data_IF_430374313783
#
_entry.id   IF_430374313783
#
_cell.length_a   1.000
_cell.length_b   1.000
_cell.length_c   1.000
_cell.angle_alpha   90.00
_cell.angle_beta   90.00
_cell.angle_gamma   90.00
#
_symmetry.space_group_name_H-M   'P 1'
#
loop_
_entity.id
_entity.type
_entity.pdbx_description
1 polymer ?
#
# COMPACT_ATOMS: atom_id res chain seq x y z
N UNK A 1 29.37 -0.33 3.60
CA UNK A 1 28.83 0.44 4.57
C UNK A 1 27.71 -0.16 5.48
N UNK A 2 28.29 -0.42 6.78
CA UNK A 2 27.45 -1.07 8.12
C UNK A 2 26.44 -0.01 8.35
N UNK A 3 25.35 -0.32 7.79
CA UNK A 3 23.59 0.41 8.65
C UNK A 3 24.05 -0.20 10.23
N UNK A 4 23.81 1.30 10.69
CA UNK A 4 23.81 0.96 12.22
C UNK A 4 22.65 0.17 12.35
N UNK A 5 22.36 -0.91 13.18
CA UNK A 5 21.30 -1.61 13.76
C UNK A 5 20.22 -0.54 14.22
N UNK A 6 18.78 -0.56 14.01
CA UNK A 6 18.21 0.08 14.72
C UNK A 6 18.33 -0.35 16.22
N UNK A 7 18.24 1.28 17.42
CA UNK A 7 18.21 0.34 18.64
C UNK A 7 17.25 -0.13 18.90
N UNK A 8 17.75 -0.95 19.95
CA UNK A 8 16.57 -1.86 20.73
C UNK A 8 14.96 -1.38 20.68
N UNK A 9 15.23 0.45 21.42
CA UNK A 9 13.84 1.18 21.93
C UNK A 9 13.32 1.24 20.54
N UNK A 10 13.86 1.59 19.15
CA UNK A 10 13.30 1.83 17.72
C UNK A 10 12.46 0.37 17.32
N UNK A 11 13.13 -0.74 17.84
CA UNK A 11 12.64 -1.76 17.41
C UNK A 11 11.44 -2.16 18.49
N UNK A 12 11.70 -1.60 19.89
CA UNK A 12 10.82 -2.14 20.65
C UNK A 12 9.96 -0.91 20.26
N UNK A 13 9.73 0.34 19.67
CA UNK A 13 8.52 0.96 19.21
C UNK A 13 7.90 0.73 17.60
N UNK A 14 8.59 -0.29 17.20
CA UNK A 14 8.06 -0.63 15.99
C UNK A 14 6.87 -1.97 16.04
N UNK A 15 7.65 -2.42 16.92
CA UNK A 15 6.87 -3.72 17.79
C UNK A 15 5.78 -3.45 18.50
N UNK A 16 5.42 -2.41 19.18
CA UNK A 16 4.20 -1.95 19.86
C UNK A 16 3.14 -0.69 19.39
N UNK A 17 3.29 -0.25 18.41
CA UNK A 17 2.60 0.41 17.40
C UNK A 17 1.55 -0.44 16.73
N UNK A 18 -0.16 -0.61 16.85
CA UNK A 18 -1.04 -1.39 16.89
C UNK A 18 -1.68 -0.75 15.87
N UNK A 19 -1.64 -0.96 14.71
CA UNK A 19 -2.79 -0.24 13.66
C UNK A 19 -4.05 -1.03 13.26
N UNK A 20 -5.32 -0.50 13.05
CA UNK A 20 -6.48 -0.79 12.94
C UNK A 20 -6.84 -0.92 11.41
N UNK A 21 -7.19 -1.52 10.73
CA UNK A 21 -7.12 -1.83 9.56
C UNK A 21 -8.76 -2.25 9.29
N UNK A 22 -9.52 -1.34 8.30
CA UNK A 22 -10.57 -1.39 8.00
C UNK A 22 -11.12 -0.95 6.90
N UNK A 23 -12.17 -2.01 6.06
CA UNK A 23 -12.68 -1.26 4.71
C UNK A 23 -12.77 0.39 4.27
N UNK A 24 -12.41 0.96 3.52
CA UNK A 24 -13.25 2.55 3.40
C UNK A 24 -14.49 2.95 2.84
N UNK A 25 -15.41 2.64 3.40
CA UNK A 25 -16.69 3.35 2.51
C UNK A 25 -16.34 4.23 1.13
N UNK A 26 -17.81 4.37 0.41
CA UNK A 26 -17.54 5.57 -1.19
C UNK A 26 -16.99 6.67 -0.41
N UNK A 27 -18.35 7.26 0.60
CA UNK A 27 -17.27 8.70 0.98
C UNK A 27 -15.84 9.06 1.59
N UNK A 28 -15.43 8.30 2.52
CA UNK A 28 -14.04 7.87 3.09
C UNK A 28 -13.66 7.69 1.98
N UNK A 29 -13.22 6.91 1.00
CA UNK A 29 -12.28 6.61 -0.17
C UNK A 29 -12.20 8.08 -1.13
N UNK A 30 -13.99 8.59 -1.49
CA UNK A 30 -13.45 9.78 -1.86
C UNK A 30 -12.74 10.94 -1.22
N UNK A 31 -12.76 10.53 0.22
CA UNK A 31 -12.06 11.86 1.08
C UNK A 31 -10.54 11.54 0.85
N UNK A 32 -10.20 10.15 0.93
CA UNK A 32 -8.79 9.71 0.53
C UNK A 32 -7.92 9.63 -0.54
N UNK A 33 -9.23 9.40 -1.64
CA UNK A 33 -8.71 10.20 -3.06
C UNK A 33 -8.29 11.79 -3.01
N UNK A 34 -9.10 12.23 -3.05
CA UNK A 34 -8.92 13.78 -3.03
C UNK A 34 -7.72 14.32 -2.34
N UNK A 35 -7.59 14.23 -1.07
CA UNK A 35 -6.84 14.70 -0.31
C UNK A 35 -5.36 13.94 -0.08
N UNK A 36 -5.75 12.38 -0.14
CA UNK A 36 -4.29 11.76 -0.23
C UNK A 36 -3.88 11.31 -1.28
N UNK A 37 -4.81 10.45 -2.22
CA UNK A 37 -3.97 9.99 -3.63
C UNK A 37 -3.55 10.47 -4.86
N UNK A 38 -4.11 11.78 -4.75
CA UNK A 38 -3.89 13.12 -5.40
C UNK A 38 -2.60 13.92 -4.79
N UNK A 39 -2.21 13.61 -4.03
CA UNK A 39 -0.91 14.17 -3.46
C UNK A 39 0.55 13.18 -3.56
N UNK A 40 0.21 11.71 -3.44
CA UNK A 40 1.32 10.80 -3.47
C UNK A 40 1.16 9.99 -4.97
N UNK A 41 0.52 10.17 -5.93
CA UNK A 41 0.69 9.57 -7.49
C UNK A 41 0.55 10.48 -8.46
N UNK A 42 1.38 10.45 -9.22
CA UNK A 42 1.05 11.70 -10.25
C UNK A 42 -0.07 11.16 -11.17
N UNK A 43 -1.07 12.15 -11.63
CA UNK A 43 -2.26 12.23 -12.44
C UNK A 43 -2.18 11.19 -13.71
N UNK A 44 -1.17 11.29 -14.40
CA UNK A 44 -1.00 10.20 -15.55
C UNK A 44 -0.95 8.83 -14.92
N UNK A 45 -1.04 8.77 -13.87
CA UNK A 45 -0.89 7.70 -12.93
C UNK A 45 -2.19 6.99 -12.03
N UNK A 46 -2.69 7.50 -12.15
CA UNK A 46 -4.07 7.73 -10.83
C UNK A 46 -5.05 7.65 -11.85
N UNK A 47 -5.99 6.64 -11.48
CA UNK A 47 -7.11 6.16 -12.40
C UNK A 47 -8.37 7.22 -12.12
N UNK A 48 -9.24 7.75 -12.70
CA UNK A 48 -10.51 8.59 -12.15
C UNK A 48 -11.16 8.09 -10.94
N UNK A 49 -11.23 8.95 -10.51
CA UNK A 49 -12.30 8.66 -8.85
C UNK A 49 -13.49 7.52 -9.04
N UNK A 50 -13.94 8.62 -10.23
CA UNK A 50 -15.38 7.49 -10.95
C UNK A 50 -15.16 5.88 -10.98
N UNK A 51 -13.86 5.51 -11.81
CA UNK A 51 -13.33 3.97 -12.02
C UNK A 51 -13.45 3.73 -10.78
N UNK A 52 -12.80 4.04 -9.91
CA UNK A 52 -12.68 3.40 -8.55
C UNK A 52 -13.54 3.13 -7.88
N UNK A 53 -14.53 4.13 -7.73
CA UNK A 53 -15.77 4.12 -6.59
C UNK A 53 -16.73 2.83 -7.73
N UNK A 54 -16.73 3.06 -8.92
CA UNK A 54 -17.40 2.07 -9.74
C UNK A 54 -17.00 0.28 -9.29
N UNK A 55 -15.84 0.37 -9.24
CA UNK A 55 -14.91 -1.00 -9.02
C UNK A 55 -15.30 -1.38 -7.81
N UNK A 56 -15.18 -0.65 -6.57
CA UNK A 56 -15.48 -1.08 -5.40
C UNK A 56 -17.28 -1.49 -5.09
N UNK A 57 -18.30 -0.54 -6.05
CA UNK A 57 -19.29 -0.75 -6.01
C UNK A 57 -19.75 -2.39 -6.89
N UNK A 58 -18.53 -2.98 -7.65
CA UNK A 58 -18.72 -4.01 -8.51
C UNK A 58 -18.25 -5.11 -7.79
N UNK A 59 -17.58 -4.78 -6.63
CA UNK A 59 -16.96 -5.64 -5.40
C UNK A 59 -16.03 -6.07 -6.47
N UNK A 60 -15.14 -5.60 -7.39
CA UNK A 60 -13.65 -5.87 -7.89
C UNK A 60 -12.80 -5.53 -7.89
N UNK A 61 -12.65 -3.81 -6.46
CA UNK A 61 -12.08 -3.59 -5.97
C UNK A 61 -12.37 -3.34 -4.59
N UNK A 62 -11.27 -2.90 -3.72
CA UNK A 62 -11.68 -2.55 -2.19
C UNK A 62 -10.36 -2.26 -1.65
N UNK A 63 -10.49 -1.49 -1.10
CA UNK A 63 -9.72 -0.10 -0.58
C UNK A 63 -9.86 -0.11 1.30
N UNK A 64 -7.99 -0.39 1.82
CA UNK A 64 -7.71 -0.69 3.02
C UNK A 64 -7.45 0.51 3.34
N UNK A 65 -8.12 1.49 4.21
CA UNK A 65 -7.50 2.16 5.45
C UNK A 65 -6.65 1.67 6.60
N UNK A 66 -5.74 1.97 6.98
CA UNK A 66 -4.80 1.77 7.73
C UNK A 66 -5.26 3.21 8.96
N UNK A 67 -5.51 2.62 10.31
CA UNK A 67 -5.50 3.89 11.11
C UNK A 67 -4.86 3.70 13.00
N UNK A 68 -4.22 4.81 13.01
CA UNK A 68 -3.86 4.86 14.17
C UNK A 68 -4.84 5.61 14.86
N UNK A 69 -5.51 4.89 15.76
CA UNK A 69 -6.82 5.82 16.46
C UNK A 69 -7.52 5.67 15.19
N UNK A 70 -7.64 7.20 15.19
CA UNK A 70 -8.84 7.78 14.11
C UNK A 70 -7.97 8.59 13.28
N UNK A 71 -6.67 8.29 13.28
CA UNK A 71 -6.24 9.18 12.03
C UNK A 71 -5.00 8.00 11.15
N UNK A 72 -5.56 8.47 9.74
CA UNK A 72 -5.05 7.40 8.90
C UNK A 72 -3.87 7.49 8.90
N UNK A 73 -3.32 6.61 8.74
CA UNK A 73 -1.52 6.18 8.77
C UNK A 73 -1.50 5.48 7.14
N UNK A 74 -1.97 4.77 6.39
CA UNK A 74 -1.69 4.57 5.32
C UNK A 74 -2.87 3.86 4.62
N UNK A 75 -3.27 3.83 2.67
CA UNK A 75 -4.29 3.49 2.16
C UNK A 75 -3.18 1.82 1.17
N UNK A 76 -4.02 1.34 1.21
CA UNK A 76 -3.87 -0.01 0.19
C UNK A 76 -5.26 -0.44 -0.77
N UNK A 77 -5.19 -0.11 -1.87
CA UNK A 77 -6.43 -0.25 -2.88
C UNK A 77 -5.71 -1.68 -3.62
N UNK A 78 -6.85 -2.53 -3.42
CA UNK A 78 -6.40 -3.96 -4.02
C UNK A 78 -7.45 -4.07 -5.15
N UNK A 79 -7.51 -4.89 -6.21
CA UNK A 79 -8.19 -5.23 -7.44
C UNK A 79 -8.09 -6.69 -7.46
N UNK A 80 -9.27 -7.06 -7.60
CA UNK A 80 -9.93 -8.65 -7.13
C UNK A 80 -10.98 -8.70 -7.58
N UNK A 81 -11.14 -9.95 -8.86
CA UNK A 81 -12.23 -10.05 -9.72
C UNK A 81 -12.81 -10.83 -8.83
N UNK A 82 -14.38 -11.13 -9.04
CA UNK A 82 -14.93 -11.87 -8.71
C UNK A 82 -14.19 -13.29 -9.30
N UNK A 83 -14.47 -14.38 -7.97
CA UNK A 83 -13.71 -16.03 -8.46
C UNK A 83 -12.04 -15.73 -8.56
N UNK A 84 -11.44 -14.65 -8.65
CA UNK A 84 -10.20 -14.93 -8.59
C UNK A 84 -9.43 -15.03 -6.80
N UNK A 85 -8.47 -15.80 -7.09
CA UNK A 85 -7.85 -16.12 -5.92
C UNK A 85 -6.55 -15.00 -6.17
N UNK A 86 -6.48 -14.09 -6.45
CA UNK A 86 -5.16 -13.39 -6.79
C UNK A 86 -5.80 -12.16 -6.35
N UNK A 87 -4.99 -11.03 -5.66
CA UNK A 87 -5.12 -9.99 -5.47
C UNK A 87 -4.07 -9.22 -5.56
N UNK A 88 -4.49 -7.80 -6.75
CA UNK A 88 -3.18 -6.76 -6.93
C UNK A 88 -3.32 -5.75 -6.54
N UNK A 89 -2.19 -5.49 -5.59
CA UNK A 89 -1.95 -4.31 -4.78
C UNK A 89 -1.53 -3.04 -5.98
N UNK A 90 -3.02 -2.38 -6.24
CA UNK A 90 -2.99 -1.32 -7.79
C UNK A 90 -2.31 -0.11 -6.89
N UNK A 91 -2.64 0.41 -5.61
CA UNK A 91 -2.20 1.93 -4.91
C UNK A 91 -2.02 1.16 -3.79
N UNK A 92 -0.71 1.91 -3.06
CA UNK A 92 -0.01 1.96 -1.60
C UNK A 92 0.51 2.91 -1.20
N UNK A 93 0.59 3.73 -0.48
CA UNK A 93 1.09 4.91 0.53
C UNK A 93 0.51 4.65 1.44
N UNK A 94 1.72 5.29 2.94
CA UNK A 94 2.04 5.51 3.71
C UNK A 94 1.99 6.87 4.11
N UNK A 95 0.97 7.69 4.86
CA UNK A 95 0.86 8.76 4.87
C UNK A 95 2.32 9.68 5.52
N UNK A 96 2.62 11.03 4.72
CA UNK A 96 3.97 11.36 5.23
C UNK A 96 4.00 11.81 6.89
N UNK A 97 3.27 11.81 7.66
CA UNK A 97 3.35 12.17 8.95
C UNK A 97 3.95 10.89 9.84
N UNK A 98 3.99 9.26 8.85
CA UNK A 98 4.00 7.68 9.50
C UNK A 98 5.03 7.25 8.40
N UNK A 99 5.69 8.19 7.40
CA UNK A 99 7.19 7.59 6.35
C UNK A 99 8.20 7.62 7.66
N UNK A 100 8.94 6.61 6.79
CA UNK A 100 10.74 6.45 7.45
C UNK A 100 10.74 6.25 8.97
N UNK A 101 9.32 5.25 9.14
CA UNK A 101 9.45 4.28 10.36
C UNK A 101 9.30 3.05 10.09
N UNK A 102 9.35 2.65 9.08
CA UNK A 102 9.42 0.77 8.49
C UNK A 102 7.59 0.81 8.52
N UNK A 103 6.72 1.50 8.59
CA UNK A 103 5.43 0.98 8.71
C UNK A 103 5.06 0.41 7.37
N UNK A 104 5.38 0.60 5.87
CA UNK A 104 5.24 0.54 4.74
C UNK A 104 5.81 -1.05 4.70
N UNK A 105 6.93 -1.68 5.25
CA UNK A 105 6.96 -2.94 5.30
C UNK A 105 6.17 -3.70 6.20
N UNK A 106 5.86 -3.14 7.35
CA UNK A 106 4.73 -3.36 8.44
C UNK A 106 3.71 -3.89 7.83
N UNK A 107 2.85 -3.24 6.90
CA UNK A 107 2.04 -3.17 6.62
C UNK A 107 1.74 -4.42 5.58
N UNK A 108 3.11 -4.53 4.11
CA UNK A 108 3.15 -5.39 3.57
C UNK A 108 3.06 -6.81 3.91
N UNK A 109 3.89 -6.31 5.03
CA UNK A 109 4.21 -8.23 5.97
C UNK A 109 2.67 -8.64 6.16
N UNK A 110 1.49 -8.02 6.67
CA UNK A 110 0.32 -8.39 7.49
C UNK A 110 -0.66 -8.50 6.45
N UNK A 111 -0.11 -7.54 5.27
CA UNK A 111 -1.68 -7.32 3.53
C UNK A 111 -1.93 -9.06 3.89
N UNK A 112 -1.18 -10.03 3.51
CA UNK A 112 -1.88 -11.49 2.80
C UNK A 112 -3.03 -12.14 4.11
N UNK A 113 -2.52 -11.26 5.58
CA UNK A 113 -3.50 -11.66 6.71
C UNK A 113 -4.89 -11.37 6.28
N UNK A 114 -4.74 -9.95 6.06
CA UNK A 114 -5.76 -9.08 5.40
C UNK A 114 -7.11 -9.80 4.32
N UNK A 115 -6.05 -10.08 3.07
CA UNK A 115 -6.47 -11.01 2.09
C UNK A 115 -7.18 -11.80 2.00
N UNK A 116 -7.03 -12.82 3.05
CA UNK A 116 -7.74 -13.61 3.99
C UNK A 116 -7.35 -14.88 2.86
N UNK A 117 -8.29 -15.47 2.13
CA UNK A 117 -8.68 -16.51 1.25
C UNK A 117 -7.72 -16.03 -0.04
N UNK A 118 -6.92 -15.28 -0.59
CA UNK A 118 -6.14 -14.56 -1.45
C UNK A 118 -5.25 -15.89 -1.74
N UNK A 119 -4.61 -16.40 -2.28
CA UNK A 119 -3.68 -17.50 -2.31
C UNK A 119 -2.08 -16.47 -2.67
N UNK A 120 -2.21 -15.28 -3.58
CA UNK A 120 -1.53 -14.67 -3.69
C UNK A 120 -1.77 -13.19 -4.29
N UNK A 121 -0.55 -12.24 -3.65
CA UNK A 121 -0.47 -11.18 -4.14
C UNK A 121 0.19 -10.70 -5.02
N UNK A 122 -0.16 -9.84 -6.02
CA UNK A 122 0.43 -9.05 -7.04
C UNK A 122 0.98 -7.88 -6.62
N UNK A 123 1.91 -7.29 -7.07
CA UNK A 123 2.25 -5.95 -6.87
C UNK A 123 3.57 -5.69 -8.50
N UNK A 124 2.70 -4.29 -9.11
CA UNK A 124 3.03 -4.02 -10.37
C UNK A 124 3.93 -3.10 -9.95
N UNK A 125 5.50 -2.94 -10.84
CA UNK A 125 5.94 -2.19 -10.60
C UNK A 125 6.86 -1.70 -11.57
N UNK A 126 6.81 -0.79 -11.88
CA UNK A 126 7.85 0.07 -12.99
C UNK A 126 9.17 -0.67 -13.32
N UNK A 127 9.67 -0.86 -14.09
CA UNK A 127 11.00 -1.89 -14.65
C UNK A 127 11.48 0.08 -14.66
N UNK A 128 12.99 -0.25 -14.37
CA UNK A 128 13.57 1.00 -13.90
C UNK A 128 14.47 1.49 -15.42
N UNK A 129 14.21 0.39 -16.23
CA UNK A 129 15.06 0.53 -18.16
C UNK A 129 13.77 1.84 -18.43
N UNK A 130 12.48 1.16 -18.43
CA UNK A 130 11.63 2.41 -18.82
C UNK A 130 11.07 3.48 -17.78
N UNK A 131 11.07 3.15 -16.62
CA UNK A 131 10.82 4.51 -15.79
C UNK A 131 11.60 6.00 -16.22
N UNK A 132 10.19 7.03 -15.93
CA UNK A 132 11.24 8.25 -16.11
C UNK A 132 11.99 8.33 -14.82
N UNK A 133 11.81 7.85 -13.78
CA UNK A 133 12.62 8.41 -12.45
C UNK A 133 12.98 7.04 -12.13
N UNK A 134 14.33 6.66 -12.88
CA UNK A 134 14.83 5.25 -12.72
C UNK A 134 15.24 4.67 -11.39
N UNK A 135 15.93 6.17 -10.91
CA UNK A 135 16.25 5.79 -9.06
C UNK A 135 15.56 5.76 -8.11
N UNK A 136 14.18 5.96 -8.45
CA UNK A 136 12.78 5.88 -8.24
C UNK A 136 11.99 4.12 -8.41
N UNK A 137 12.22 3.99 -9.57
CA UNK A 137 11.96 2.47 -9.83
C UNK A 137 12.66 1.88 -8.88
N UNK A 138 13.89 1.63 -9.21
CA UNK A 138 15.35 0.85 -8.37
C UNK A 138 15.09 0.76 -6.85
N UNK A 139 14.93 1.71 -6.50
CA UNK A 139 14.44 1.83 -4.69
C UNK A 139 13.06 1.22 -4.41
N UNK A 140 12.05 1.46 -5.46
CA UNK A 140 10.85 0.87 -4.84
C UNK A 140 11.08 -0.52 -5.05
N UNK A 141 11.37 -1.49 -6.17
CA UNK A 141 11.96 -2.79 -6.13
C UNK A 141 12.62 -3.03 -5.07
N UNK A 142 13.62 -2.17 -4.78
CA UNK A 142 14.51 -2.82 -3.53
C UNK A 142 14.09 -2.72 -2.37
N UNK A 143 13.08 -1.89 -2.14
CA UNK A 143 11.75 -2.12 -1.36
C UNK A 143 10.94 -3.51 -1.04
N UNK A 144 10.36 -3.35 -1.92
CA UNK A 144 8.94 -5.13 -2.26
C UNK A 144 10.35 -6.39 -2.41
N UNK A 145 11.45 -6.43 -2.63
CA UNK A 145 12.56 -7.27 -2.36
C UNK A 145 12.54 -7.54 -0.59
N UNK A 146 13.05 -6.53 0.00
CA UNK A 146 13.33 -6.64 1.26
C UNK A 146 12.11 -6.95 2.08
N UNK A 147 11.09 -6.82 1.67
CA UNK A 147 9.86 -7.24 1.71
C UNK A 147 8.85 -8.85 1.89
N UNK A 148 9.67 -9.27 0.99
CA UNK A 148 9.52 -10.77 0.45
C UNK A 148 8.92 -11.06 -0.66
N UNK A 149 9.10 -9.58 -1.21
CA UNK A 149 8.36 -10.25 -2.52
C UNK A 149 9.83 -10.79 -3.81
N UNK A 150 8.84 -11.25 -4.95
CA UNK A 150 10.28 -11.84 -6.23
C UNK A 150 9.36 -11.68 -7.01
N UNK A 151 10.46 -11.70 -8.01
CA UNK A 151 10.03 -11.51 -9.50
C UNK A 151 9.23 -12.60 -9.62
N UNK A 152 8.25 -12.78 -10.85
CA UNK A 152 7.43 -13.76 -11.54
C UNK A 152 8.07 -13.84 -13.28
#
# INVERSE_FOLDING_TARGET
MLRKAASERDLYRMCTKTFTWRLLSGPELTGVYLNEMRRDFPAGELKPLSMILNSEADRTAHTWGVFDGDTLAAYLLMVRPEGCRVSQLDYFAVVPAYRAHGIGAQLLAQLPAQEGDAEAILIEAEMPEKAEDAAMAVRRLGFYARCGAWDT
#
